data_IF_862333765949
#
_entry.id   IF_862333765949
#
_cell.length_a   1.000
_cell.length_b   1.000
_cell.length_c   1.000
_cell.angle_alpha   90.00
_cell.angle_beta   90.00
_cell.angle_gamma   90.00
#
_symmetry.space_group_name_H-M   'P 1'
#
loop_
_entity.id
_entity.type
_entity.pdbx_description
1 polymer ?
#
# COMPACT_ATOMS: atom_id res chain seq x y z
N UNK A 1 12.92 1.79 -0.69
CA UNK A 1 12.96 0.55 -0.32
C UNK A 1 11.70 0.20 0.55
N UNK A 2 10.21 -0.13 0.22
CA UNK A 2 9.41 -0.47 0.16
C UNK A 2 9.25 -0.75 1.73
N UNK A 3 8.79 -0.79 2.65
CA UNK A 3 8.16 -1.19 4.30
C UNK A 3 7.00 -2.37 4.28
N UNK A 4 6.44 -2.77 3.18
CA UNK A 4 5.70 -4.03 3.49
C UNK A 4 5.80 -4.74 1.65
N UNK A 5 5.61 -6.48 2.12
CA UNK A 5 5.69 -6.81 0.50
C UNK A 5 4.41 -7.16 0.70
N UNK A 6 4.52 -7.87 -1.19
CA UNK A 6 3.07 -7.85 -2.00
C UNK A 6 2.21 -8.92 -0.68
N UNK A 7 2.96 -9.74 0.30
CA UNK A 7 2.24 -11.04 0.95
C UNK A 7 1.88 -10.04 1.80
N UNK A 8 2.15 -9.15 2.64
CA UNK A 8 1.63 -8.39 3.83
C UNK A 8 0.28 -7.98 3.46
N UNK A 9 0.47 -7.02 2.30
CA UNK A 9 -0.75 -6.82 1.24
C UNK A 9 -2.47 -7.81 1.42
N UNK A 10 -1.45 -9.00 0.83
CA UNK A 10 -2.91 -9.41 0.65
C UNK A 10 -3.04 -10.28 1.58
N UNK A 11 -2.45 -10.70 2.65
CA UNK A 11 -2.97 -11.28 4.08
C UNK A 11 -4.37 -10.33 4.69
N UNK A 12 -3.87 -8.40 4.19
CA UNK A 12 -4.67 -7.82 4.65
C UNK A 12 -5.94 -8.23 4.14
N UNK A 13 -5.86 -7.71 2.49
CA UNK A 13 -6.88 -7.47 1.65
C UNK A 13 -7.89 -8.56 1.69
N UNK A 14 -7.35 -9.98 2.14
CA UNK A 14 -7.80 -11.29 2.14
C UNK A 14 -8.25 -11.80 0.84
N UNK A 15 -8.07 -10.94 -0.54
CA UNK A 15 -7.84 -11.64 -1.59
C UNK A 15 -6.48 -11.76 -2.83
N UNK A 16 -6.52 -12.58 -3.44
CA UNK A 16 -5.47 -12.83 -4.51
C UNK A 16 -5.30 -11.30 -4.72
N UNK A 17 -4.13 -10.83 -5.33
CA UNK A 17 -3.41 -9.61 -6.09
C UNK A 17 -3.15 -9.97 -7.24
N UNK A 18 -3.67 -9.80 -8.35
CA UNK A 18 -3.64 -10.08 -10.03
C UNK A 18 -2.23 -9.19 -10.56
N UNK A 19 -2.33 -7.83 -10.07
CA UNK A 19 -1.23 -6.95 -10.81
C UNK A 19 -0.34 -6.80 -9.64
N UNK A 20 0.77 -7.53 -9.77
CA UNK A 20 1.53 -7.69 -8.54
C UNK A 20 2.68 -6.51 -9.21
N UNK A 21 2.97 -5.96 -9.98
CA UNK A 21 3.66 -5.19 -10.45
C UNK A 21 3.09 -3.88 -9.92
N UNK A 22 1.64 -3.61 -10.48
CA UNK A 22 1.40 -2.05 -9.87
C UNK A 22 1.66 -2.15 -8.15
N UNK A 23 1.12 -3.11 -7.59
CA UNK A 23 1.10 -2.90 -5.99
C UNK A 23 2.92 -3.10 -5.85
N UNK A 24 3.40 -3.50 -5.96
CA UNK A 24 4.84 -3.29 -6.26
C UNK A 24 5.49 -1.94 -5.91
N UNK A 25 4.68 -1.25 -7.07
CA UNK A 25 4.76 0.41 -7.55
C UNK A 25 4.65 0.97 -6.26
N UNK A 26 3.10 1.05 -6.28
CA UNK A 26 2.51 1.27 -5.01
C UNK A 26 3.10 1.87 -3.53
N UNK A 27 3.76 -0.08 -3.33
CA UNK A 27 4.43 -0.08 -2.09
C UNK A 27 5.88 0.86 -2.01
N UNK A 28 6.41 1.21 -3.19
CA UNK A 28 7.43 1.50 -3.29
C UNK A 28 7.48 2.89 -3.29
N UNK A 29 6.24 3.72 -3.57
CA UNK A 29 5.61 5.30 -3.62
C UNK A 29 5.30 5.36 -2.10
N UNK A 30 4.28 4.35 -1.42
CA UNK A 30 3.90 4.80 -0.07
C UNK A 30 5.18 5.05 0.87
N UNK A 31 6.58 4.12 0.73
CA UNK A 31 7.51 4.47 1.38
C UNK A 31 8.60 5.61 1.27
N UNK A 32 8.41 6.05 0.22
CA UNK A 32 8.91 7.16 -0.11
C UNK A 32 8.02 8.45 0.96
N UNK A 33 6.51 8.23 0.59
CA UNK A 33 5.92 9.34 1.39
C UNK A 33 5.89 8.90 2.91
N UNK A 34 6.17 7.59 3.78
CA UNK A 34 6.25 7.39 4.51
C UNK A 34 7.84 8.13 5.42
N UNK A 35 8.81 8.00 4.51
CA UNK A 35 9.95 8.44 4.44
C UNK A 35 9.98 10.22 5.13
N UNK A 36 9.28 11.01 4.03
CA UNK A 36 8.94 12.44 4.12
C UNK A 36 8.54 12.56 5.01
N UNK A 37 7.55 12.10 5.41
CA UNK A 37 6.60 12.53 6.46
C UNK A 37 6.53 12.28 8.07
N UNK A 38 6.63 10.50 8.11
CA UNK A 38 7.03 10.07 9.40
C UNK A 38 8.05 8.51 9.33
N UNK A 39 9.42 9.15 8.82
CA UNK A 39 10.37 9.05 8.98
C UNK A 39 10.84 7.84 10.37
N UNK A 40 10.20 8.49 11.64
CA UNK A 40 10.84 8.20 12.53
C UNK A 40 9.63 7.16 13.31
N UNK A 41 8.99 6.77 12.54
CA UNK A 41 7.63 6.09 12.81
C UNK A 41 8.56 4.37 12.97
N UNK A 42 7.97 3.48 13.98
CA UNK A 42 8.64 2.03 14.10
C UNK A 42 8.16 1.18 12.33
N UNK A 43 9.48 0.17 12.50
CA UNK A 43 8.92 -0.79 11.15
C UNK A 43 7.43 -0.77 10.95
N UNK A 44 7.14 -1.23 12.27
CA UNK A 44 5.94 -2.15 11.87
C UNK A 44 4.58 -0.99 11.35
N UNK A 45 4.88 0.07 12.13
CA UNK A 45 3.71 0.74 11.75
C UNK A 45 3.88 1.42 10.82
N UNK A 46 5.18 1.75 9.65
CA UNK A 46 5.30 2.08 8.04
C UNK A 46 4.57 0.93 7.22
N UNK A 47 5.09 -0.36 7.98
CA UNK A 47 4.68 -1.56 7.12
C UNK A 47 2.68 -1.46 7.07
N UNK A 48 2.21 -1.15 8.44
CA UNK A 48 0.93 -1.32 8.53
C UNK A 48 0.08 0.16 7.29
N UNK A 49 1.04 1.33 7.03
CA UNK A 49 0.33 2.55 7.05
C UNK A 49 0.61 1.94 5.30
N UNK A 50 1.89 1.75 5.16
CA UNK A 50 2.13 0.89 3.61
C UNK A 50 1.29 0.36 2.85
N UNK A 51 0.79 -0.79 3.43
CA UNK A 51 -0.39 -2.11 2.95
C UNK A 51 -1.82 -1.28 2.90
N UNK A 52 -2.07 -0.14 3.84
CA UNK A 52 -3.47 0.31 3.73
C UNK A 52 -3.72 1.48 2.94
N UNK A 53 -2.50 2.25 2.74
CA UNK A 53 -2.29 3.23 1.51
C UNK A 53 -2.66 2.33 0.23
N UNK A 54 -2.03 1.15 0.03
CA UNK A 54 -1.88 0.37 -1.43
C UNK A 54 -3.81 -0.49 -1.47
N UNK A 55 -3.94 -0.89 0.24
CA UNK A 55 -5.27 -1.86 -0.37
C UNK A 55 -6.37 -0.37 -0.43
N UNK A 56 -6.28 0.98 -0.09
CA UNK A 56 -7.20 1.42 -0.24
C UNK A 56 -7.41 2.30 -1.38
N UNK A 57 -6.66 2.51 -2.36
CA UNK A 57 -5.91 2.11 -3.55
C UNK A 57 -6.30 1.41 -4.88
N UNK A 58 -6.17 0.26 -4.49
CA UNK A 58 -6.76 -0.62 -4.93
C UNK A 58 -8.58 -0.75 -4.84
N UNK A 59 -8.68 -0.66 -3.77
CA UNK A 59 -10.40 -0.82 -3.61
C UNK A 59 -11.21 0.32 -4.66
N UNK A 60 -10.27 1.25 -4.37
CA UNK A 60 -11.10 2.56 -5.42
C UNK A 60 -11.04 1.83 -6.86
N UNK A 61 -9.88 1.69 -6.93
CA UNK A 61 -9.57 1.58 -8.56
C UNK A 61 -10.47 0.01 -8.82
N UNK A 62 -10.72 -1.26 -7.70
CA UNK A 62 -11.82 -1.82 -8.30
C UNK A 62 -13.29 -1.62 -8.50
N UNK A 63 -13.49 -0.54 -7.51
CA UNK A 63 -15.18 -0.51 -7.48
C UNK A 63 -15.77 0.42 -8.45
N UNK A 64 -14.46 1.02 -9.15
CA UNK A 64 -14.26 2.13 -10.37
C UNK A 64 -15.15 3.27 -9.73
N UNK A 65 -14.59 3.77 -8.50
CA UNK A 65 -15.26 4.87 -7.63
C UNK A 65 -14.17 6.03 -8.38
N UNK A 66 -14.68 7.10 -8.69
CA UNK A 66 -13.86 8.17 -9.08
C UNK A 66 -13.35 8.92 -7.49
N UNK A 67 -11.57 8.38 -8.01
CA UNK A 67 -11.09 9.79 -6.97
C UNK A 67 -11.54 10.79 -6.40
N UNK A 68 -11.82 11.46 -5.38
CA UNK A 68 -11.77 12.86 -5.35
C UNK A 68 -13.65 13.28 -5.49
N UNK A 69 -14.40 12.39 -5.75
CA UNK A 69 -15.85 12.97 -5.84
C UNK A 69 -16.52 12.82 -4.26
#
# INVERSE_FOLDING_TARGET
MAYASIEDVWKRKGTDISDTDYVTALLEDAAIIIDAYNHNATDEAKKLVSCNMVIRTLGSREEGVPIGT
#
